data_IF_281598120078
#
_entry.id   IF_281598120078
#
_cell.length_a   1.000
_cell.length_b   1.000
_cell.length_c   1.000
_cell.angle_alpha   90.00
_cell.angle_beta   90.00
_cell.angle_gamma   90.00
#
_symmetry.space_group_name_H-M   'P 1'
#
loop_
_entity.id
_entity.type
_entity.pdbx_description
1 polymer ?
#
# COMPACT_ATOMS: atom_id res chain seq x y z
N UNK A 1 31.84 -63.40 -35.76
CA UNK A 1 30.75 -62.07 -36.19
C UNK A 1 29.96 -61.59 -35.47
N UNK A 2 30.11 -60.73 -34.59
CA UNK A 2 29.10 -59.97 -33.78
C UNK A 2 28.79 -58.92 -34.68
N UNK A 3 27.37 -58.48 -34.63
CA UNK A 3 26.82 -56.95 -35.16
C UNK A 3 26.67 -56.07 -33.71
N UNK A 4 27.40 -55.16 -33.39
CA UNK A 4 26.71 -54.07 -32.32
C UNK A 4 25.47 -53.68 -32.35
N UNK A 5 24.59 -53.30 -31.58
CA UNK A 5 22.97 -52.68 -31.58
C UNK A 5 23.46 -51.06 -31.12
N UNK A 6 22.21 -50.60 -32.23
CA UNK A 6 22.30 -49.36 -32.07
C UNK A 6 21.62 -48.48 -30.86
N UNK A 7 22.45 -47.30 -30.47
CA UNK A 7 22.15 -46.21 -29.37
C UNK A 7 21.14 -45.46 -29.69
N UNK A 8 20.28 -45.69 -28.98
CA UNK A 8 19.00 -44.21 -28.78
C UNK A 8 19.66 -43.12 -28.25
N UNK A 9 19.79 -42.03 -28.98
CA UNK A 9 19.90 -41.19 -28.02
C UNK A 9 18.72 -40.26 -27.84
N UNK A 10 18.29 -40.25 -26.58
CA UNK A 10 17.35 -39.75 -25.45
C UNK A 10 16.91 -38.26 -26.33
N UNK A 11 16.24 -37.71 -26.77
CA UNK A 11 15.88 -36.13 -26.35
C UNK A 11 15.16 -36.02 -25.92
N UNK A 12 14.37 -35.97 -24.53
CA UNK A 12 13.86 -35.19 -23.78
C UNK A 12 14.35 -34.44 -22.76
N UNK A 13 14.41 -32.96 -23.03
CA UNK A 13 13.96 -32.17 -21.86
C UNK A 13 14.02 -30.59 -22.55
N UNK A 14 12.47 -30.36 -22.82
CA UNK A 14 12.35 -29.14 -23.64
C UNK A 14 10.74 -28.80 -23.63
N UNK A 15 10.32 -29.34 -22.69
CA UNK A 15 8.72 -29.07 -22.61
C UNK A 15 8.00 -29.20 -21.52
N UNK A 16 9.16 -29.42 -20.27
CA UNK A 16 8.33 -29.25 -19.12
C UNK A 16 8.76 -27.79 -18.24
N UNK A 17 9.56 -26.95 -18.56
CA UNK A 17 9.44 -25.58 -18.31
C UNK A 17 8.83 -24.73 -18.62
N UNK A 18 8.21 -24.73 -19.75
CA UNK A 18 6.73 -24.21 -20.61
C UNK A 18 5.68 -23.91 -19.49
N UNK A 19 5.72 -25.24 -19.28
CA UNK A 19 4.26 -25.67 -19.04
C UNK A 19 4.05 -25.86 -17.09
N UNK A 20 5.21 -25.70 -16.34
CA UNK A 20 4.86 -25.36 -15.15
C UNK A 20 4.88 -23.72 -15.26
N UNK A 21 5.68 -23.14 -15.99
CA UNK A 21 5.40 -21.44 -16.23
C UNK A 21 3.93 -20.94 -16.48
N UNK A 22 3.11 -21.70 -17.45
CA UNK A 22 1.80 -20.81 -17.94
C UNK A 22 1.00 -21.45 -16.60
N UNK A 23 1.01 -22.84 -15.96
CA UNK A 23 0.20 -23.34 -14.81
C UNK A 23 0.46 -22.39 -13.56
N UNK A 24 1.88 -22.15 -13.16
CA UNK A 24 1.77 -21.02 -12.59
C UNK A 24 1.31 -19.92 -12.34
N UNK A 25 1.02 -18.93 -13.85
CA UNK A 25 1.18 -17.72 -14.11
C UNK A 25 -1.28 -17.96 -14.36
N UNK A 26 -1.36 -18.84 -14.47
CA UNK A 26 -3.08 -19.47 -14.78
C UNK A 26 -3.25 -19.56 -13.24
N UNK A 27 -2.46 -19.82 -11.89
CA UNK A 27 -3.23 -20.07 -10.78
C UNK A 27 -2.86 -19.30 -10.14
N UNK A 28 -2.10 -17.44 -10.41
CA UNK A 28 -2.42 -16.49 -9.73
C UNK A 28 -3.79 -15.91 -9.48
N UNK A 29 -4.00 -15.36 -8.35
CA UNK A 29 -5.02 -14.48 -7.68
C UNK A 29 -4.78 -12.98 -7.78
N UNK A 30 -5.40 -12.29 -8.44
CA UNK A 30 -5.13 -11.01 -8.22
C UNK A 30 -5.31 -10.36 -7.26
N UNK A 31 -4.84 -9.24 -6.34
CA UNK A 31 -4.79 -8.85 -5.44
C UNK A 31 -5.62 -7.82 -5.74
N UNK A 32 -5.78 -7.02 -6.75
CA UNK A 32 -6.15 -5.83 -7.04
C UNK A 32 -8.11 -5.95 -7.14
N UNK A 33 -8.54 -7.36 -7.78
CA UNK A 33 -9.76 -7.73 -7.90
C UNK A 33 -10.44 -8.13 -6.56
N UNK A 34 -10.25 -8.05 -5.51
CA UNK A 34 -10.46 -8.49 -4.26
C UNK A 34 -10.80 -7.32 -3.54
N UNK A 35 -11.91 -7.80 -2.76
CA UNK A 35 -12.41 -6.60 -2.25
C UNK A 35 -11.91 -6.92 -1.08
N UNK A 36 -11.67 -4.95 -0.36
CA UNK A 36 -11.16 -5.09 1.37
C UNK A 36 -11.12 -6.18 1.98
N UNK A 37 -12.30 -7.05 2.32
CA UNK A 37 -12.62 -8.12 3.20
C UNK A 37 -11.69 -9.23 2.77
N UNK A 38 -12.11 -9.36 1.26
CA UNK A 38 -10.59 -10.95 0.63
C UNK A 38 -9.64 -10.27 1.27
N UNK A 39 -9.15 -9.35 0.37
CA UNK A 39 -8.05 -8.75 0.70
C UNK A 39 -7.29 -8.61 2.43
N UNK A 40 -8.22 -8.32 2.81
CA UNK A 40 -7.99 -8.65 4.56
C UNK A 40 -7.62 -10.11 4.52
N UNK A 41 -8.44 -11.14 4.53
CA UNK A 41 -8.40 -12.38 5.04
C UNK A 41 -7.25 -13.00 4.29
N UNK A 42 -6.76 -12.88 2.86
CA UNK A 42 -5.68 -13.26 2.41
C UNK A 42 -4.79 -13.29 3.19
N UNK A 43 -4.03 -12.22 3.95
CA UNK A 43 -3.08 -11.79 4.20
C UNK A 43 -2.82 -12.82 5.68
N UNK A 44 -3.96 -13.15 6.50
CA UNK A 44 -3.95 -13.70 7.41
C UNK A 44 -3.72 -15.10 7.56
N UNK A 45 -3.47 -15.74 8.19
CA UNK A 45 -3.28 -17.66 8.57
C UNK A 45 -4.50 -17.95 8.40
N UNK A 46 -5.04 -19.21 7.82
CA UNK A 46 -6.58 -19.93 7.80
C UNK A 46 -6.93 -20.02 9.16
N UNK A 47 -8.07 -19.80 8.70
CA UNK A 47 -9.46 -19.97 10.07
C UNK A 47 -8.92 -19.20 11.60
N UNK A 48 -8.27 -18.00 11.09
CA UNK A 48 -7.75 -16.82 12.31
C UNK A 48 -8.25 -15.43 11.87
N UNK A 49 -8.77 -15.22 11.17
CA UNK A 49 -9.60 -13.86 11.00
C UNK A 49 -10.54 -13.57 11.38
N UNK A 50 -10.67 -12.89 12.34
CA UNK A 50 -12.16 -12.32 13.17
C UNK A 50 -12.06 -10.41 12.69
N UNK A 51 -13.18 -10.42 12.09
CA UNK A 51 -13.54 -9.24 11.87
C UNK A 51 -14.50 -8.17 12.90
N UNK A 52 -13.70 -6.95 12.92
CA UNK A 52 -14.46 -6.15 14.50
C UNK A 52 -14.96 -5.00 13.66
N UNK A 53 -16.02 -4.59 14.74
CA UNK A 53 -16.67 -3.71 13.94
C UNK A 53 -17.21 -3.46 12.24
N UNK A 54 -17.80 -4.74 12.16
CA UNK A 54 -18.08 -5.06 10.97
C UNK A 54 -19.69 -4.88 10.68
N UNK A 55 -20.38 -5.15 9.46
CA UNK A 55 -21.77 -4.61 9.00
C UNK A 55 -22.73 -5.03 9.80
N UNK A 56 -22.56 -5.98 10.54
CA UNK A 56 -23.71 -6.20 11.67
C UNK A 56 -23.50 -5.20 12.94
N UNK A 57 -22.08 -4.61 13.19
CA UNK A 57 -22.45 -3.72 14.39
C UNK A 57 -23.12 -2.14 14.16
N UNK A 58 -23.17 -2.03 12.42
CA UNK A 58 -23.79 -0.81 12.19
C UNK A 58 -23.56 0.87 12.87
N UNK A 59 -22.13 0.81 12.33
CA UNK A 59 -21.41 1.64 12.97
C UNK A 59 -21.19 2.81 11.43
N UNK A 60 -22.09 3.61 11.57
CA UNK A 60 -22.41 4.49 10.28
C UNK A 60 -21.70 5.69 10.45
N UNK A 61 -21.28 6.76 9.23
CA UNK A 61 -21.50 7.85 9.46
C UNK A 61 -22.74 8.51 9.58
N UNK A 62 -22.91 9.46 10.66
CA UNK A 62 -24.33 10.31 10.70
C UNK A 62 -24.52 11.36 10.11
N UNK A 63 -23.32 11.55 8.97
CA UNK A 63 -23.40 12.89 7.85
C UNK A 63 -23.55 12.90 6.99
N UNK A 64 -24.01 11.53 6.47
CA UNK A 64 -24.35 11.14 4.79
C UNK A 64 -25.64 10.81 4.46
N UNK A 65 -26.46 10.52 5.52
CA UNK A 65 -27.52 10.67 5.42
C UNK A 65 -28.44 12.06 4.98
N UNK A 66 -27.97 13.15 5.62
CA UNK A 66 -28.33 14.45 5.59
C UNK A 66 -28.00 15.03 3.96
N UNK A 67 -27.60 13.83 3.58
CA UNK A 67 -26.87 14.80 2.32
C UNK A 67 -26.94 13.73 0.79
N UNK A 68 -28.17 12.96 1.38
CA UNK A 68 -28.44 12.33 0.08
C UNK A 68 -27.55 11.08 -0.01
N UNK A 69 -26.33 10.92 0.64
CA UNK A 69 -25.49 9.60 0.70
C UNK A 69 -26.01 8.81 1.62
N UNK A 70 -26.26 7.56 0.69
CA UNK A 70 -26.49 5.96 1.08
C UNK A 70 -25.43 5.60 2.22
N UNK A 71 -24.99 5.30 3.45
CA UNK A 71 -24.05 5.50 4.32
C UNK A 71 -23.62 3.71 4.28
N UNK A 72 -22.48 3.12 4.54
CA UNK A 72 -22.15 1.79 5.06
C UNK A 72 -22.20 1.49 5.90
N UNK A 73 -22.72 0.54 6.46
CA UNK A 73 -22.94 -0.21 7.96
C UNK A 73 -21.51 -0.60 8.52
N UNK A 74 -20.24 -0.14 7.69
CA UNK A 74 -19.08 -0.30 8.51
C UNK A 74 -17.98 0.92 8.04
N UNK A 75 -18.40 1.65 7.24
CA UNK A 75 -17.86 3.31 6.89
C UNK A 75 -17.02 2.56 6.20
N UNK A 76 -16.98 1.70 5.00
CA UNK A 76 -15.80 1.20 4.18
C UNK A 76 -14.03 1.44 4.90
N UNK A 77 -14.68 0.63 5.98
CA UNK A 77 -13.31 0.02 6.77
C UNK A 77 -13.71 -0.66 7.60
N UNK A 78 -12.61 -1.99 6.60
CA UNK A 78 -12.47 -3.53 7.05
C UNK A 78 -11.71 -3.78 8.23
N UNK A 79 -11.45 -3.96 9.21
CA UNK A 79 -10.98 -4.16 10.37
C UNK A 79 -10.64 -5.47 10.88
N UNK A 80 -9.79 -6.37 10.60
CA UNK A 80 -9.46 -7.65 10.81
C UNK A 80 -8.08 -8.33 11.90
N UNK A 81 -8.75 -9.00 12.70
CA UNK A 81 -7.64 -9.65 14.15
C UNK A 81 -7.19 -11.03 13.24
N UNK A 82 -6.04 -11.52 13.32
CA UNK A 82 -5.80 -12.86 13.13
C UNK A 82 -4.25 -13.19 13.58
N UNK A 83 -3.88 -13.72 12.65
CA UNK A 83 -2.55 -14.11 12.59
C UNK A 83 -1.93 -14.35 11.29
N UNK A 84 -0.85 -13.31 11.42
CA UNK A 84 0.22 -13.47 10.43
C UNK A 84 1.82 -14.49 10.38
N UNK A 85 1.33 -15.34 10.01
CA UNK A 85 2.66 -16.13 10.10
C UNK A 85 2.98 -16.58 11.41
N UNK A 86 1.71 -16.89 12.04
CA UNK A 86 1.90 -17.45 13.45
C UNK A 86 2.02 -16.15 14.68
N UNK A 87 1.91 -15.04 14.29
CA UNK A 87 2.35 -13.73 15.08
C UNK A 87 1.13 -12.69 14.49
N UNK A 88 0.06 -12.19 15.98
CA UNK A 88 -0.78 -11.61 16.39
C UNK A 88 -0.68 -10.61 15.08
N UNK A 89 -2.30 -10.50 14.53
CA UNK A 89 -1.77 -9.16 13.71
C UNK A 89 -3.01 -8.47 13.87
N UNK A 90 -3.42 -6.78 13.08
CA UNK A 90 -4.54 -6.40 12.78
C UNK A 90 -4.53 -5.88 11.59
N UNK A 91 -5.27 -6.58 10.50
CA UNK A 91 -5.07 -6.03 8.94
C UNK A 91 -6.45 -5.40 8.91
N UNK A 92 -6.17 -3.65 8.76
CA UNK A 92 -6.98 -2.49 8.47
C UNK A 92 -6.89 -2.29 6.51
N UNK A 93 -8.46 -2.19 6.38
CA UNK A 93 -8.26 -2.50 4.81
C UNK A 93 -9.45 -1.22 4.13
N UNK A 94 -9.39 -0.13 3.42
CA UNK A 94 -10.17 0.37 2.87
C UNK A 94 -10.74 -0.06 2.06
N UNK A 95 -12.06 0.06 1.63
CA UNK A 95 -13.09 -0.71 0.77
C UNK A 95 -13.41 1.28 -0.50
N UNK A 96 -12.69 0.76 -1.43
CA UNK A 96 -12.43 1.91 -2.57
C UNK A 96 -13.96 1.97 -3.44
N UNK A 97 -14.83 1.23 -3.09
CA UNK A 97 -15.85 0.73 -3.92
C UNK A 97 -17.30 1.59 -2.95
N UNK A 98 -16.35 2.27 -1.75
CA UNK A 98 -17.76 2.95 -0.62
C UNK A 98 -16.66 4.52 -0.88
N UNK A 99 -17.45 5.47 -1.58
CA UNK A 99 -16.87 6.58 -1.87
C UNK A 99 -16.17 6.97 -1.93
N UNK A 100 -15.39 6.06 -2.72
CA UNK A 100 -13.77 6.24 -3.46
C UNK A 100 -12.95 5.79 -2.28
N UNK A 101 -13.18 5.37 -1.15
CA UNK A 101 -12.12 4.55 -0.21
C UNK A 101 -11.86 6.33 0.44
N UNK A 102 -13.48 6.89 0.61
CA UNK A 102 -12.80 8.37 1.76
C UNK A 102 -13.13 8.40 2.85
N UNK A 103 -12.10 9.11 3.45
CA UNK A 103 -11.81 8.79 5.22
C UNK A 103 -12.93 9.80 5.39
N UNK A 104 -13.78 9.67 6.14
CA UNK A 104 -14.47 10.53 6.83
C UNK A 104 -14.27 9.95 8.68
N UNK A 105 -15.02 10.35 9.70
CA UNK A 105 -15.20 10.47 11.43
C UNK A 105 -14.80 9.35 11.28
N UNK A 106 -16.17 8.71 11.10
CA UNK A 106 -16.13 6.89 11.59
C UNK A 106 -14.94 6.06 11.08
N UNK A 107 -14.81 6.00 9.80
CA UNK A 107 -13.56 5.20 9.16
C UNK A 107 -12.26 5.46 9.67
N UNK A 108 -12.03 6.99 9.66
CA UNK A 108 -10.42 7.31 10.28
C UNK A 108 -10.88 6.79 11.70
N UNK A 109 -11.31 6.58 12.71
CA UNK A 109 -11.58 6.27 13.95
C UNK A 109 -11.47 5.19 13.78
N UNK A 110 -12.19 4.25 13.39
CA UNK A 110 -11.88 3.12 13.43
C UNK A 110 -10.25 2.07 13.19
N UNK A 111 -9.82 3.15 11.74
CA UNK A 111 -8.56 3.15 11.85
C UNK A 111 -7.40 3.53 12.88
N UNK A 112 -7.71 4.62 13.31
CA UNK A 112 -6.70 5.07 14.50
C UNK A 112 -7.32 4.01 15.38
N UNK A 113 -8.18 3.80 15.99
CA UNK A 113 -8.67 3.01 17.38
C UNK A 113 -7.82 1.58 16.87
N UNK A 114 -7.91 0.93 16.12
CA UNK A 114 -6.95 0.11 15.77
C UNK A 114 -5.48 -0.18 15.97
N UNK A 115 -5.00 0.79 15.36
CA UNK A 115 -3.64 0.83 15.64
C UNK A 115 -3.09 1.33 17.08
N UNK A 116 -4.11 1.96 17.74
CA UNK A 116 -4.00 2.12 19.12
C UNK A 116 -4.34 1.02 20.46
N UNK A 117 -5.42 0.15 19.58
CA UNK A 117 -5.18 -1.10 20.60
C UNK A 117 -4.10 -2.15 20.55
N UNK A 118 -3.22 -1.98 19.10
CA UNK A 118 -1.92 -2.83 18.69
C UNK A 118 -0.88 -2.23 19.33
N UNK A 119 -1.40 -1.11 19.47
CA UNK A 119 0.18 -0.62 20.43
C UNK A 119 -0.33 -1.00 22.25
N UNK A 120 -1.60 -0.64 22.23
CA UNK A 120 -1.65 -0.94 23.90
C UNK A 120 -1.14 -2.67 23.89
N UNK A 121 -2.22 -3.63 23.20
CA UNK A 121 -1.64 -5.37 22.98
C UNK A 121 -0.45 -5.69 23.31
N UNK A 122 0.82 -4.59 22.69
CA UNK A 122 2.47 -5.06 22.10
C UNK A 122 2.79 -4.09 23.97
N UNK A 123 2.06 -3.33 24.57
CA UNK A 123 2.51 -3.05 25.80
C UNK A 123 2.09 -3.89 26.75
N UNK A 124 1.09 -4.87 26.26
CA UNK A 124 0.34 -5.60 27.49
C UNK A 124 0.99 -7.22 27.23
N UNK A 125 2.06 -7.09 25.97
CA UNK A 125 3.33 -8.18 25.91
C UNK A 125 2.53 -9.19 24.49
N UNK A 126 1.61 -8.75 24.21
CA UNK A 126 1.12 -9.32 22.64
C UNK A 126 1.32 -8.76 21.76
N UNK A 127 2.93 -8.76 20.92
CA UNK A 127 3.01 -7.98 20.23
C UNK A 127 2.39 -8.41 18.47
N UNK A 128 1.65 -7.14 17.98
CA UNK A 128 0.80 -7.25 17.77
C UNK A 128 1.08 -6.25 16.08
N UNK A 129 1.44 -7.16 15.04
CA UNK A 129 1.37 -6.35 13.88
C UNK A 129 -0.36 -5.19 13.29
N UNK A 130 0.34 -4.30 12.98
CA UNK A 130 -0.72 -3.70 11.66
C UNK A 130 0.14 -3.69 10.34
N UNK A 131 -1.22 -3.88 9.22
CA UNK A 131 -1.17 -3.93 8.00
C UNK A 131 -2.28 -2.82 7.81
N UNK A 132 -1.87 -1.91 6.78
CA UNK A 132 -2.98 -1.09 6.58
C UNK A 132 -3.33 -1.10 4.65
N UNK A 133 -4.47 -1.89 4.33
CA UNK A 133 -4.48 -1.70 3.24
C UNK A 133 -5.11 -0.30 2.43
N UNK A 134 -4.10 0.38 1.90
CA UNK A 134 -4.93 1.50 1.50
C UNK A 134 -5.10 2.09 0.15
N UNK A 135 -6.44 2.03 0.12
CA UNK A 135 -7.11 2.08 -1.30
C UNK A 135 -8.18 3.32 -0.87
N UNK A 136 -7.59 4.68 -0.84
CA UNK A 136 -8.16 5.71 -0.79
C UNK A 136 -8.38 7.24 -1.89
N UNK A 137 -9.14 7.84 -2.31
CA UNK A 137 -8.92 9.22 -2.83
C UNK A 137 -8.42 9.91 -1.59
N UNK A 138 -8.55 9.82 -0.58
CA UNK A 138 -8.14 11.04 0.32
C UNK A 138 -9.12 11.20 1.43
N UNK A 139 -9.81 12.03 1.50
CA UNK A 139 -10.86 12.75 2.66
C UNK A 139 -11.88 12.30 2.35
N UNK A 140 -13.57 12.67 2.58
CA UNK A 140 -14.42 12.34 2.47
C UNK A 140 -15.14 14.04 2.42
N UNK A 141 -15.26 14.29 1.20
CA UNK A 141 -15.32 15.64 1.44
C UNK A 141 -16.86 16.05 1.84
N UNK A 142 -17.94 14.96 1.99
CA UNK A 142 -19.10 15.23 2.74
C UNK A 142 -19.20 15.19 4.23
N UNK A 143 -18.00 15.21 4.89
CA UNK A 143 -17.46 15.62 5.93
C UNK A 143 -16.51 16.36 6.93
N UNK A 144 -16.78 17.09 5.75
CA UNK A 144 -15.38 18.33 6.07
C UNK A 144 -14.16 18.36 6.62
N UNK A 145 -14.04 18.58 7.78
CA UNK A 145 -12.50 18.94 8.84
C UNK A 145 -12.48 17.60 9.56
N UNK A 146 -13.37 16.49 9.76
CA UNK A 146 -14.01 15.60 10.14
C UNK A 146 -13.22 14.94 9.84
N UNK A 147 -12.89 14.33 8.62
CA UNK A 147 -12.29 13.35 8.02
C UNK A 147 -10.42 13.87 7.55
N UNK A 148 -10.39 14.86 8.19
CA UNK A 148 -8.66 16.05 8.49
C UNK A 148 -8.06 15.34 9.25
N UNK A 149 -9.43 15.50 10.47
CA UNK A 149 -9.19 15.58 11.83
C UNK A 149 -8.76 14.38 12.73
N UNK A 150 -9.88 13.24 11.94
CA UNK A 150 -9.02 11.48 12.13
C UNK A 150 -8.05 11.38 11.27
N UNK A 151 -7.87 11.53 10.06
CA UNK A 151 -6.46 11.52 9.21
C UNK A 151 -5.26 12.05 10.06
N UNK A 152 -5.30 13.11 11.22
CA UNK A 152 -4.46 13.50 11.99
C UNK A 152 -4.16 12.05 13.20
N UNK A 153 -5.53 11.66 13.58
CA UNK A 153 -5.03 10.86 14.80
C UNK A 153 -4.97 9.70 14.19
N UNK A 154 -5.02 8.92 12.91
CA UNK A 154 -4.35 7.87 12.58
C UNK A 154 -2.98 8.35 11.83
N UNK A 155 -2.55 9.84 12.09
CA UNK A 155 -1.15 9.49 11.62
C UNK A 155 -0.30 9.40 13.06
N UNK A 156 -1.00 10.07 14.23
CA UNK A 156 -0.65 9.78 15.61
C UNK A 156 -0.61 8.25 16.40
N UNK A 157 -1.44 7.43 15.84
CA UNK A 157 -1.73 6.45 16.15
C UNK A 157 -0.73 5.53 15.45
N UNK A 158 -0.62 6.06 14.00
CA UNK A 158 1.26 5.38 13.16
C UNK A 158 2.26 5.45 14.29
N UNK A 159 2.52 6.76 14.38
CA UNK A 159 3.57 6.93 15.40
C UNK A 159 4.23 6.70 16.85
N UNK A 160 2.97 6.29 17.27
CA UNK A 160 2.90 5.42 18.35
C UNK A 160 3.39 3.97 18.22
N UNK A 161 2.50 3.17 17.42
CA UNK A 161 2.49 2.02 17.00
C UNK A 161 3.92 1.64 16.26
N UNK A 162 4.35 2.27 15.37
CA UNK A 162 5.44 1.86 14.86
C UNK A 162 6.98 2.11 15.50
N UNK A 163 6.94 2.94 16.49
CA UNK A 163 7.87 2.81 17.91
C UNK A 163 8.02 1.74 18.69
N UNK A 164 7.08 0.66 18.44
CA UNK A 164 6.70 -0.64 19.34
C UNK A 164 6.82 -2.06 18.59
N UNK A 165 6.75 -1.48 16.85
CA UNK A 165 6.35 -2.60 16.27
C UNK A 165 5.85 -2.30 14.77
N UNK A 166 6.50 -2.58 13.53
CA UNK A 166 6.47 -2.71 12.46
C UNK A 166 5.33 -2.24 12.07
N UNK A 167 5.08 -1.44 11.10
CA UNK A 167 4.23 -1.16 10.99
C UNK A 167 3.56 -0.99 9.03
N UNK A 168 2.98 -2.05 8.48
CA UNK A 168 3.43 -2.07 7.22
C UNK A 168 2.10 -1.71 6.23
N UNK A 169 2.82 -0.72 5.41
CA UNK A 169 1.59 -0.53 4.18
C UNK A 169 1.67 -1.06 2.55
N UNK A 170 -0.03 -1.49 2.93
CA UNK A 170 0.09 -2.02 0.81
C UNK A 170 -0.82 -0.88 0.23
N UNK A 171 -0.47 -0.94 -1.29
CA UNK A 171 -1.11 -0.15 -2.01
C UNK A 171 -0.72 -0.81 -2.94
N UNK A 172 -1.75 -1.38 -3.47
CA UNK A 172 -2.07 -2.61 -4.57
C UNK A 172 -3.39 -2.40 -5.17
N UNK A 173 -4.25 -1.45 -5.35
CA UNK A 173 -5.76 -1.58 -5.78
C UNK A 173 -5.46 -0.66 -7.17
N UNK A 174 -6.72 0.15 -7.40
CA UNK A 174 -6.83 0.51 -8.85
C UNK A 174 -6.90 1.98 -8.45
N UNK A 175 -7.76 2.19 -6.91
CA UNK A 175 -7.56 3.44 -6.81
C UNK A 175 -6.40 4.31 -5.85
N UNK A 176 -5.57 3.78 -5.38
CA UNK A 176 -4.46 3.95 -5.35
C UNK A 176 -4.70 5.03 -3.88
N UNK A 177 -2.94 5.82 -3.25
CA UNK A 177 -3.52 5.92 -1.87
C UNK A 177 -3.35 8.00 -2.21
N UNK A 178 -4.23 8.64 -1.62
CA UNK A 178 -3.99 10.22 -2.29
C UNK A 178 -4.54 10.54 -0.69
N UNK A 179 -4.44 12.22 -0.95
CA UNK A 179 -4.98 13.19 -0.29
C UNK A 179 -3.93 13.01 1.34
N UNK A 180 -4.62 13.25 2.64
CA UNK A 180 -4.19 12.92 3.61
C UNK A 180 -3.55 11.49 3.99
N UNK A 181 -4.15 10.56 3.49
CA UNK A 181 -3.86 9.21 3.71
C UNK A 181 -2.38 8.62 3.18
N UNK A 182 -2.01 9.51 1.90
CA UNK A 182 -0.52 9.18 1.44
C UNK A 182 0.42 9.76 2.47
N UNK A 183 0.17 10.92 3.26
CA UNK A 183 0.66 10.78 4.57
C UNK A 183 1.48 9.64 5.31
N UNK A 184 0.08 9.53 5.93
CA UNK A 184 -0.20 8.60 6.42
C UNK A 184 0.78 6.94 6.17
N UNK A 185 0.50 6.90 4.48
CA UNK A 185 0.99 5.77 3.95
C UNK A 185 2.71 6.15 4.46
N UNK A 186 2.96 7.20 4.34
CA UNK A 186 4.54 7.78 4.22
C UNK A 186 5.05 7.38 6.01
N UNK A 187 4.34 7.85 7.02
CA UNK A 187 4.58 7.53 8.16
C UNK A 187 4.95 5.39 8.22
N UNK A 188 4.41 4.94 7.40
CA UNK A 188 4.54 3.66 7.57
C UNK A 188 6.10 3.01 7.65
N UNK A 189 6.30 2.01 8.34
CA UNK A 189 7.83 1.66 8.47
C UNK A 189 8.18 1.12 7.50
N UNK A 190 7.26 0.57 6.31
CA UNK A 190 7.53 -0.21 5.43
C UNK A 190 6.51 -0.07 4.52
N UNK A 191 6.31 0.28 3.18
CA UNK A 191 5.47 0.46 2.14
C UNK A 191 5.71 -0.45 1.15
N UNK A 192 4.67 -1.33 0.80
CA UNK A 192 4.82 -2.24 -0.59
C UNK A 192 4.04 -1.59 -1.47
N UNK A 193 4.13 -1.93 -2.64
CA UNK A 193 3.51 -1.23 -3.86
C UNK A 193 3.44 -2.49 -4.85
N UNK A 194 2.48 -2.71 -5.85
CA UNK A 194 1.91 -3.34 -7.12
C UNK A 194 2.34 -2.09 -8.01
N UNK A 195 2.57 -2.78 -8.90
CA UNK A 195 2.53 -1.91 -10.31
C UNK A 195 1.92 -1.11 -10.67
N UNK A 196 0.44 -1.44 -10.67
CA UNK A 196 -0.84 -1.24 -10.81
C UNK A 196 -1.53 0.13 -9.53
N UNK A 197 -0.82 0.10 -8.09
CA UNK A 197 -1.13 0.90 -6.94
C UNK A 197 -0.38 2.39 -7.25
N UNK A 198 -1.04 3.39 -6.98
CA UNK A 198 -0.73 4.76 -7.21
C UNK A 198 -0.37 5.43 -6.08
N UNK A 199 0.51 6.28 -6.31
CA UNK A 199 0.84 7.04 -5.11
C UNK A 199 1.04 8.68 -5.03
N UNK A 200 0.04 9.39 -4.33
CA UNK A 200 0.04 10.83 -4.11
C UNK A 200 -0.31 11.73 -3.41
N UNK A 201 0.06 13.05 -3.26
CA UNK A 201 -0.50 13.78 -2.33
C UNK A 201 -1.73 14.36 -2.64
N UNK A 202 -1.79 14.47 -4.69
CA UNK A 202 -3.14 15.28 -5.16
C UNK A 202 -3.50 14.02 -6.01
N UNK A 203 -4.89 13.88 -5.66
CA UNK A 203 -4.83 12.95 -6.73
C UNK A 203 -5.17 13.33 -8.57
N UNK A 204 -4.76 12.64 -9.40
CA UNK A 204 -4.75 13.13 -11.01
C UNK A 204 -5.52 14.44 -11.48
N UNK A 205 -7.20 14.39 -11.10
CA UNK A 205 -8.07 14.87 -11.46
C UNK A 205 -8.11 16.40 -10.65
N UNK A 206 -7.46 16.42 -9.82
CA UNK A 206 -7.13 17.41 -8.86
C UNK A 206 -6.10 18.16 -9.30
N UNK A 207 -5.07 17.67 -9.79
CA UNK A 207 -4.14 18.53 -10.23
C UNK A 207 -4.28 18.70 -11.61
N UNK A 208 -5.03 18.36 -12.81
CA UNK A 208 -5.81 18.89 -14.02
C UNK A 208 -6.16 19.72 -13.68
N UNK A 209 -7.68 20.15 -12.49
CA UNK A 209 -8.12 20.98 -12.16
C UNK A 209 -7.60 22.59 -11.55
N UNK A 210 -5.96 22.13 -11.13
CA UNK A 210 -5.30 23.10 -10.70
C UNK A 210 -4.61 23.91 -12.07
N UNK A 211 -3.99 22.71 -12.33
CA UNK A 211 -2.67 23.16 -13.05
C UNK A 211 -2.96 23.08 -15.23
N UNK A 212 -4.43 22.63 -15.69
CA UNK A 212 -4.85 22.66 -16.24
C UNK A 212 -4.09 21.31 -17.65
N UNK A 213 -5.11 20.96 -18.55
CA UNK A 213 -5.32 19.49 -18.86
C UNK A 213 -3.62 19.70 -19.89
N UNK A 214 -3.38 20.81 -20.68
CA UNK A 214 -2.11 21.30 -20.86
C UNK A 214 -0.67 21.01 -20.13
N UNK A 215 -0.99 21.06 -19.07
CA UNK A 215 -0.11 20.39 -17.86
C UNK A 215 -0.01 19.45 -17.51
N UNK A 216 -1.13 18.88 -17.16
CA UNK A 216 -1.91 17.23 -16.26
C UNK A 216 -3.01 17.10 -16.85
N UNK A 217 -2.48 16.08 -18.25
CA UNK A 217 -3.78 15.21 -18.42
C UNK A 217 -4.23 13.66 -17.34
N UNK A 218 -4.89 14.38 -16.72
CA UNK A 218 -5.74 12.97 -16.00
C UNK A 218 -6.65 11.82 -16.45
N UNK A 219 -6.59 12.18 -17.85
CA UNK A 219 -7.05 11.12 -18.72
C UNK A 219 -6.01 10.12 -19.53
N UNK A 220 -4.74 10.76 -19.37
CA UNK A 220 -3.61 9.83 -19.58
C UNK A 220 -3.07 8.80 -18.72
N UNK A 221 -3.41 7.41 -19.38
CA UNK A 221 -2.93 6.14 -18.00
C UNK A 221 -1.43 6.70 -17.92
N UNK A 222 -0.87 6.64 -19.36
CA UNK A 222 0.31 6.45 -19.27
C UNK A 222 1.10 7.51 -18.32
N UNK A 223 0.89 8.80 -18.46
CA UNK A 223 1.57 10.02 -17.87
C UNK A 223 1.43 9.60 -16.27
N UNK A 224 -0.09 8.97 -16.18
CA UNK A 224 -0.44 8.91 -14.38
C UNK A 224 0.57 7.95 -13.71
N UNK A 225 0.66 6.60 -14.39
CA UNK A 225 1.69 5.78 -13.96
C UNK A 225 3.29 6.01 -13.97
N UNK A 226 3.59 6.32 -14.68
CA UNK A 226 4.90 6.84 -15.26
C UNK A 226 5.37 8.12 -14.12
N UNK A 227 4.04 8.92 -13.11
CA UNK A 227 4.27 9.87 -12.33
C UNK A 227 3.67 9.25 -10.85
N UNK A 228 2.87 8.91 -10.84
CA UNK A 228 2.47 8.16 -9.51
C UNK A 228 2.48 6.51 -9.04
N UNK A 229 3.01 5.79 -10.43
CA UNK A 229 2.94 4.03 -10.32
C UNK A 229 3.58 3.33 -9.45
N UNK A 230 3.76 2.16 -8.62
CA UNK A 230 4.17 2.17 -7.74
C UNK A 230 5.80 1.59 -8.17
N UNK A 231 6.08 1.00 -10.08
CA UNK A 231 7.20 1.22 -10.60
C UNK A 231 8.18 2.63 -9.87
N UNK A 232 7.74 3.89 -10.57
CA UNK A 232 8.18 4.83 -10.18
C UNK A 232 8.29 5.16 -8.99
N UNK A 233 7.45 5.00 -7.87
CA UNK A 233 7.45 5.34 -7.11
C UNK A 233 8.61 4.49 -5.45
N UNK A 234 8.46 2.86 -6.10
CA UNK A 234 9.79 2.56 -5.51
C UNK A 234 11.38 3.25 -6.35
N UNK A 235 11.25 3.19 -7.29
CA UNK A 235 12.58 3.75 -8.23
C UNK A 235 13.26 4.96 -7.59
N UNK A 236 11.89 5.84 -7.22
CA UNK A 236 12.71 7.07 -6.09
C UNK A 236 12.53 6.99 -4.86
N UNK A 237 12.12 5.95 -4.57
CA UNK A 237 12.64 5.64 -2.37
C UNK A 237 11.22 6.13 -1.69
N UNK A 238 10.51 6.45 -2.64
CA UNK A 238 9.32 6.94 -1.78
C UNK A 238 8.14 5.88 -1.63
N UNK A 239 8.33 4.30 -1.85
CA UNK A 239 7.81 3.01 -1.66
C UNK A 239 9.23 2.62 -1.16
N UNK A 240 9.25 0.98 -0.28
CA UNK A 240 9.90 0.19 -0.54
C UNK A 240 10.21 -1.16 -1.10
N UNK A 241 8.84 -1.90 -1.34
CA UNK A 241 8.89 -2.55 -1.89
C UNK A 241 7.98 -2.67 -3.11
N UNK A 242 8.48 -2.85 -4.08
CA UNK A 242 7.01 -3.61 -5.59
C UNK A 242 7.37 -4.85 -5.79
N UNK A 243 5.99 -5.32 -5.76
CA UNK A 243 5.67 -6.67 -5.61
C UNK A 243 4.90 -7.07 -7.04
N UNK A 244 4.94 -7.78 -7.48
CA UNK A 244 3.86 -8.35 -8.43
C UNK A 244 2.52 -8.53 -8.35
N UNK A 245 0.83 -7.95 -8.47
CA UNK A 245 -0.38 -8.05 -7.83
C UNK A 245 -0.59 -9.68 -8.07
N UNK A 246 -0.48 -10.21 -6.71
CA UNK A 246 -0.80 -11.71 -6.97
C UNK A 246 -0.88 -11.72 -5.56
N UNK A 247 -1.86 -12.46 -4.48
CA UNK A 247 -2.05 -12.41 -3.05
C UNK A 247 -0.86 -13.11 -2.85
N UNK A 248 -0.02 -14.17 -3.39
CA UNK A 248 0.76 -15.09 -2.29
C UNK A 248 2.77 -14.16 -2.62
N UNK A 249 1.99 -13.31 -3.43
CA UNK A 249 3.61 -12.21 -3.37
C UNK A 249 3.19 -11.40 -2.54
N UNK A 250 2.22 -10.67 -2.84
CA UNK A 250 1.75 -9.53 -1.29
C UNK A 250 2.00 -9.70 -0.09
N UNK A 251 1.22 -11.08 0.03
CA UNK A 251 1.38 -12.11 1.35
C UNK A 251 2.93 -12.37 2.05
N UNK A 252 3.34 -12.77 0.77
CA UNK A 252 5.22 -12.83 1.19
C UNK A 252 5.83 -11.86 1.12
N UNK A 253 6.22 -10.72 1.20
CA UNK A 253 6.36 -9.18 1.20
C UNK A 253 5.96 -8.60 3.04
N UNK A 254 4.38 -8.98 2.86
CA UNK A 254 4.05 -8.39 4.40
C UNK A 254 4.31 -9.05 5.48
N UNK A 255 5.04 -10.63 4.90
CA UNK A 255 5.22 -11.37 6.34
C UNK A 255 6.68 -10.93 6.27
N UNK A 256 7.58 -11.03 5.16
CA UNK A 256 8.96 -10.70 5.49
C UNK A 256 9.23 -8.71 6.54
N UNK A 257 8.20 -7.91 5.84
CA UNK A 257 8.86 -6.64 6.11
C UNK A 257 7.82 -6.85 7.25
N UNK A 258 6.95 -7.38 8.20
CA UNK A 258 6.57 -7.35 9.59
C UNK A 258 7.76 -8.32 10.58
N UNK A 259 8.62 -9.31 9.89
CA UNK A 259 9.84 -9.91 10.37
C UNK A 259 10.92 -9.10 10.61
N UNK A 260 11.39 -8.27 9.79
CA UNK A 260 12.49 -6.98 9.53
C UNK A 260 12.73 -6.78 11.09
N UNK A 261 11.02 -6.18 11.52
CA UNK A 261 10.92 -5.48 12.94
C UNK A 261 11.50 -3.60 12.82
N UNK A 262 11.29 -2.92 13.52
CA UNK A 262 11.42 -1.45 12.87
C UNK A 262 12.39 -1.00 12.33
N UNK A 263 12.39 -0.44 11.33
CA UNK A 263 13.38 0.13 10.76
C UNK A 263 14.34 1.46 11.51
N UNK A 264 15.74 0.98 11.65
CA UNK A 264 16.58 1.75 12.48
C UNK A 264 16.11 3.58 12.22
N UNK A 265 16.40 3.82 10.92
CA UNK A 265 15.40 5.29 10.23
C UNK A 265 14.37 5.21 9.65
N UNK A 266 13.61 5.51 9.99
CA UNK A 266 11.80 5.72 9.40
C UNK A 266 11.89 7.24 8.08
N UNK A 267 11.65 6.67 6.94
CA UNK A 267 11.40 7.47 6.19
C UNK A 267 11.13 9.44 6.23
N UNK A 268 9.98 9.17 7.11
CA UNK A 268 9.84 10.38 7.66
C UNK A 268 10.52 11.44 8.28
N UNK A 269 11.53 10.62 8.54
CA UNK A 269 13.04 11.55 9.06
C UNK A 269 14.44 11.78 8.21
N UNK A 270 14.15 11.00 7.00
CA UNK A 270 15.31 11.36 6.00
C UNK A 270 14.44 12.94 5.31
N UNK A 271 14.38 13.50 5.97
CA UNK A 271 13.97 15.11 4.76
C UNK A 271 14.95 15.72 4.50
N UNK A 272 16.51 15.55 5.19
CA UNK A 272 17.59 16.32 4.72
C UNK A 272 17.78 15.36 3.11
N UNK A 273 17.79 13.95 3.16
CA UNK A 273 17.99 13.58 2.03
C UNK A 273 17.20 13.65 0.67
N UNK A 274 15.77 13.47 1.00
CA UNK A 274 14.92 14.19 -0.01
C UNK A 274 14.76 15.64 -0.38
N UNK A 275 15.30 16.67 0.33
CA UNK A 275 15.66 18.24 -0.24
C UNK A 275 16.82 17.88 -0.78
N UNK A 276 17.89 16.87 -0.51
CA UNK A 276 19.05 17.39 -1.29
C UNK A 276 18.61 16.50 -2.78
N UNK A 277 17.66 16.20 -3.17
CA UNK A 277 17.32 14.92 -4.10
C UNK A 277 16.92 16.17 -4.52
N UNK A 278 15.21 17.03 -4.59
CA UNK A 278 14.95 17.97 -4.63
C UNK A 278 16.02 19.03 -5.35
N UNK A 279 16.61 19.38 -4.60
CA UNK A 279 17.49 20.66 -4.93
C UNK A 279 18.48 20.26 -5.95
N UNK A 280 18.11 18.71 -6.91
CA UNK A 280 18.99 18.31 -8.15
C UNK A 280 18.29 18.15 -9.07
N UNK A 281 17.03 18.60 -8.47
CA UNK A 281 16.24 19.11 -10.31
C UNK A 281 15.95 20.15 -10.03
N UNK A 282 16.15 20.51 -11.72
CA UNK A 282 15.69 22.27 -11.85
C UNK A 282 14.23 21.87 -12.17
N UNK A 283 13.70 22.81 -11.98
CA UNK A 283 11.85 22.91 -12.27
C UNK A 283 11.47 23.78 -12.90
N UNK A 284 13.25 24.68 -13.61
CA UNK A 284 12.48 25.04 -15.17
C UNK A 284 12.49 24.10 -16.59
N UNK A 285 13.23 23.03 -15.98
CA UNK A 285 13.84 22.03 -17.03
C UNK A 285 13.87 20.56 -16.02
N UNK A 286 12.59 20.33 -15.77
CA UNK A 286 12.32 18.92 -15.41
C UNK A 286 12.40 17.67 -15.67
N UNK A 287 13.33 16.63 -15.74
CA UNK A 287 13.68 15.63 -16.09
C UNK A 287 11.83 14.77 -16.18
N UNK A 288 11.96 14.21 -17.54
CA UNK A 288 10.80 13.26 -17.79
C UNK A 288 10.78 12.53 -16.73
N UNK A 289 9.90 11.22 -16.33
CA UNK A 289 9.19 10.95 -15.52
C UNK A 289 10.25 9.44 -15.35
N UNK A 290 10.30 8.89 -16.78
CA UNK A 290 11.10 7.58 -16.90
C UNK A 290 12.60 7.89 -16.17
N UNK A 291 13.45 8.98 -16.23
CA UNK A 291 14.83 9.53 -16.00
C UNK A 291 14.52 9.83 -14.63
N UNK A 292 13.39 10.37 -14.23
CA UNK A 292 13.78 10.31 -12.26
C UNK A 292 14.30 9.87 -11.56
N UNK A 293 13.84 8.77 -11.88
CA UNK A 293 14.68 7.46 -10.78
C UNK A 293 16.16 8.13 -11.19
N UNK A 294 17.22 7.93 -11.88
CA UNK A 294 18.25 7.87 -12.26
C UNK A 294 19.28 9.16 -11.93
N UNK A 295 17.97 10.02 -11.72
CA UNK A 295 18.56 11.63 -11.70
C UNK A 295 18.41 11.60 -9.85
N UNK A 296 17.49 10.94 -9.36
CA UNK A 296 16.98 10.80 -7.83
C UNK A 296 18.26 9.97 -7.34
N UNK A 297 18.45 8.97 -7.90
CA UNK A 297 19.91 8.44 -6.95
C UNK A 297 21.38 8.73 -7.50
N UNK A 298 21.55 9.34 -8.36
CA UNK A 298 22.90 10.19 -8.30
C UNK A 298 23.07 11.80 -7.54
N UNK A 299 21.68 12.24 -7.04
CA UNK A 299 21.51 13.30 -5.87
C UNK A 299 22.14 12.87 -4.94
N UNK A 300 22.24 11.50 -3.80
CA UNK A 300 22.51 11.19 -3.01
C UNK A 300 24.00 11.29 -2.90
N UNK A 301 24.52 11.66 -1.88
CA UNK A 301 26.38 11.40 -2.22
C UNK A 301 26.51 10.38 -1.16
N UNK A 302 27.46 9.17 -1.48
CA UNK A 302 27.85 7.94 -1.52
C UNK A 302 28.51 7.69 -0.40
N UNK A 303 27.63 6.75 0.88
CA UNK A 303 27.39 6.57 1.71
C UNK A 303 28.98 7.25 2.88
N UNK A 304 29.99 7.60 2.16
CA UNK A 304 31.16 7.68 2.85
C UNK A 304 31.52 9.32 3.16
N UNK A 305 30.86 10.35 2.99
CA UNK A 305 30.66 11.44 3.01
C UNK A 305 29.74 11.93 4.01
N UNK A 306 29.42 11.16 4.62
CA UNK A 306 28.43 12.06 5.98
C UNK A 306 29.22 11.94 7.20
N UNK A 307 29.81 13.43 7.21
CA UNK A 307 30.50 13.30 8.66
C UNK A 307 29.92 14.72 8.84
#
# INVERSE_FOLDING_TARGET
>A
MTSPAPTGNGHTNGQTNGQTGWNAMLARVGFIELDARARAAALLDDGTARELCGPFDRIESPWLEPQDVVPASDDGVVVVRGRLDGRPAVVIAIEQAFQGGGIGEVSGVKIAASLSLAARDTREGAPTVAVLLLETGGVRLQEANLGLATVAEVCSALLELRALQPVVGVIAGSMGCFGGMSIAAGLCSTLIMTREGRLGLNGPQVIESEAGVAEFDASDPTLIWAIDGGAQRTGTGLADVLVLDDVAAVRSAVIEAAGRGAPGEHRSRRLRESRTRLDAVDPADPPEPADLAAVWARAVPAEGDRR
#
